data_IF_172569180582
#
_entry.id   IF_172569180582
#
_cell.length_a   1.000
_cell.length_b   1.000
_cell.length_c   1.000
_cell.angle_alpha   90.00
_cell.angle_beta   90.00
_cell.angle_gamma   90.00
#
_symmetry.space_group_name_H-M   'P 1'
#
loop_
_entity.id
_entity.type
_entity.pdbx_description
1 polymer ?
#
# COMPACT_ATOMS: atom_id res chain seq x y z
N UNK A 1 50.42 20.15 62.30
CA UNK A 1 50.08 18.50 62.89
C UNK A 1 48.91 18.72 62.31
N UNK A 2 47.98 18.67 60.99
CA UNK A 2 47.38 18.06 59.99
C UNK A 2 46.21 17.39 60.49
N UNK A 3 45.25 18.15 59.38
CA UNK A 3 44.39 17.04 58.66
C UNK A 3 43.07 17.56 58.14
N UNK A 4 43.51 18.34 56.56
CA UNK A 4 42.41 18.86 55.40
C UNK A 4 41.43 17.68 55.23
N UNK A 5 40.24 17.98 55.68
CA UNK A 5 38.84 16.78 55.09
C UNK A 5 37.65 17.52 53.73
N UNK A 6 38.42 17.09 53.21
CA UNK A 6 37.79 17.62 51.85
C UNK A 6 36.49 16.68 51.56
N UNK A 7 35.46 17.71 51.34
CA UNK A 7 34.07 17.87 51.59
C UNK A 7 33.51 17.58 50.30
N UNK A 8 33.56 16.24 49.69
CA UNK A 8 33.24 16.19 48.37
C UNK A 8 31.37 15.98 48.02
N UNK A 9 30.98 17.43 47.75
CA UNK A 9 29.29 17.11 47.94
C UNK A 9 29.12 16.61 46.67
N UNK A 10 28.78 15.75 46.31
CA UNK A 10 28.00 14.75 45.28
C UNK A 10 26.60 15.49 45.11
N UNK A 11 26.58 16.03 43.66
CA UNK A 11 25.05 16.28 43.01
C UNK A 11 24.67 15.72 42.83
N UNK A 12 22.91 15.09 43.48
CA UNK A 12 22.70 13.71 42.85
C UNK A 12 21.43 14.76 41.93
N UNK A 13 21.79 14.81 40.36
CA UNK A 13 20.54 15.38 39.42
C UNK A 13 19.59 14.31 39.32
N UNK A 14 18.65 14.83 40.12
CA UNK A 14 17.11 13.64 39.75
C UNK A 14 16.45 14.05 38.34
N UNK A 15 16.98 13.12 37.35
CA UNK A 15 16.31 12.89 36.32
C UNK A 15 15.12 12.51 35.73
N UNK A 16 14.09 13.47 36.06
CA UNK A 16 12.94 12.89 35.60
C UNK A 16 12.51 12.81 34.42
N UNK A 17 12.81 11.42 34.24
CA UNK A 17 11.96 10.77 33.05
C UNK A 17 10.55 10.75 32.85
N UNK A 18 9.83 11.31 31.70
CA UNK A 18 8.45 11.67 32.17
C UNK A 18 8.71 10.58 31.05
N UNK A 19 8.21 9.11 31.45
CA UNK A 19 7.54 8.16 30.52
C UNK A 19 6.62 8.38 29.74
N UNK A 20 6.29 9.01 28.83
CA UNK A 20 5.12 9.17 27.49
C UNK A 20 4.82 7.67 27.62
N UNK A 21 3.92 7.10 28.52
CA UNK A 21 3.17 5.96 28.13
C UNK A 21 2.76 6.12 26.71
N UNK A 22 2.75 5.54 25.61
CA UNK A 22 1.97 5.36 24.18
C UNK A 22 0.45 5.27 25.14
N UNK A 23 -0.43 6.18 25.36
CA UNK A 23 -1.84 6.09 25.17
C UNK A 23 -2.06 5.40 23.94
N UNK A 24 -2.92 4.21 23.91
CA UNK A 24 -3.21 3.55 23.22
C UNK A 24 -4.88 4.04 23.06
N UNK A 25 -5.25 4.82 22.29
CA UNK A 25 -6.26 5.38 22.21
C UNK A 25 -6.59 4.55 21.17
N UNK A 26 -7.68 3.40 21.77
CA UNK A 26 -8.43 2.62 21.18
C UNK A 26 -9.64 3.50 19.72
N UNK A 27 -9.13 3.54 18.79
CA UNK A 27 -9.66 4.17 17.88
C UNK A 27 -10.75 3.29 17.61
N UNK A 28 -11.87 3.75 17.68
CA UNK A 28 -13.18 2.46 17.18
C UNK A 28 -13.42 2.55 15.62
N UNK A 29 -12.87 2.45 15.45
CA UNK A 29 -12.65 1.92 13.81
C UNK A 29 -14.39 1.77 13.06
N UNK A 30 -15.15 1.75 14.09
CA UNK A 30 -16.55 1.74 13.56
C UNK A 30 -17.51 2.70 13.69
N UNK A 31 -16.90 3.63 14.04
CA UNK A 31 -17.72 4.91 14.28
C UNK A 31 -17.55 6.00 13.32
N UNK A 32 -18.66 6.45 13.00
CA UNK A 32 -18.59 7.45 11.49
C UNK A 32 -17.36 8.73 12.50
N UNK A 33 -16.19 8.75 11.64
CA UNK A 33 -15.51 10.39 11.85
C UNK A 33 -14.94 11.02 10.51
N UNK A 34 -14.76 11.94 10.56
CA UNK A 34 -14.45 13.21 10.04
C UNK A 34 -13.05 12.52 8.92
N UNK A 35 -13.06 12.11 7.73
CA UNK A 35 -11.83 12.62 7.10
C UNK A 35 -10.26 12.93 7.66
N UNK A 36 -10.33 14.12 8.65
CA UNK A 36 -9.29 14.54 9.13
C UNK A 36 -8.78 13.14 10.03
N UNK A 37 -9.77 12.69 11.21
CA UNK A 37 -9.15 11.93 11.59
C UNK A 37 -8.84 10.59 10.60
N UNK A 38 -9.58 10.48 10.01
CA UNK A 38 -9.46 8.99 9.22
C UNK A 38 -8.29 8.87 8.48
N UNK A 39 -7.70 10.44 8.23
CA UNK A 39 -6.18 10.14 7.68
C UNK A 39 -5.35 10.05 7.77
N UNK A 40 -5.41 10.43 9.63
CA UNK A 40 -4.20 9.90 10.48
C UNK A 40 -3.67 8.68 10.65
N UNK A 41 -4.29 7.56 10.14
CA UNK A 41 -3.80 6.34 10.00
C UNK A 41 -3.03 6.15 8.48
N UNK A 42 -3.10 6.68 7.75
CA UNK A 42 -2.42 6.75 6.07
C UNK A 42 -1.08 7.35 5.95
N UNK A 43 -0.28 6.76 4.96
CA UNK A 43 0.85 6.99 5.02
C UNK A 43 1.41 8.54 4.52
N UNK A 44 0.26 8.89 3.83
CA UNK A 44 0.25 11.10 3.67
C UNK A 44 -1.50 11.25 3.93
N UNK A 45 -1.59 11.89 4.79
CA UNK A 45 -2.64 12.31 5.24
C UNK A 45 -3.22 13.29 4.91
N UNK A 46 -2.29 14.54 4.22
CA UNK A 46 -2.55 15.62 3.77
C UNK A 46 -3.00 15.10 2.39
N UNK A 47 -2.36 14.43 1.43
CA UNK A 47 -3.24 13.72 0.45
C UNK A 47 -4.37 12.90 0.44
N UNK A 48 -4.29 12.32 1.12
CA UNK A 48 -5.79 11.55 2.07
C UNK A 48 -6.82 12.30 2.07
N UNK A 49 -6.56 13.76 2.57
CA UNK A 49 -7.86 14.59 2.77
C UNK A 49 -7.83 15.01 1.41
N UNK A 50 -7.17 15.36 0.36
CA UNK A 50 -7.54 16.09 -1.06
C UNK A 50 -8.45 14.38 -1.94
N UNK A 51 -8.71 13.46 -1.14
CA UNK A 51 -9.06 12.31 -1.58
C UNK A 51 -10.69 12.12 -1.24
N UNK A 52 -10.96 12.72 -0.04
CA UNK A 52 -11.97 12.74 0.50
C UNK A 52 -12.56 14.13 0.93
N UNK A 53 -14.52 13.69 0.43
CA UNK A 53 -14.87 14.77 0.34
C UNK A 53 -14.88 15.19 1.53
N UNK A 54 -14.63 16.54 2.39
CA UNK A 54 -14.66 17.41 3.24
C UNK A 54 -15.57 16.94 4.32
N UNK A 55 -17.25 16.97 3.97
CA UNK A 55 -18.21 16.96 4.86
C UNK A 55 -18.59 15.08 5.02
N UNK A 56 -17.73 14.54 4.39
CA UNK A 56 -18.26 12.80 4.29
C UNK A 56 -18.21 12.50 6.32
N UNK A 57 -18.93 11.44 6.38
CA UNK A 57 -18.58 10.80 7.08
C UNK A 57 -19.22 9.45 7.55
N UNK A 58 -17.81 8.69 7.58
CA UNK A 58 -17.86 7.61 7.57
C UNK A 58 -17.17 6.48 8.40
N UNK A 59 -17.45 5.18 8.70
CA UNK A 59 -15.88 4.71 9.70
C UNK A 59 -14.78 3.98 8.90
N UNK A 60 -14.30 3.85 9.16
CA UNK A 60 -12.61 3.42 8.58
C UNK A 60 -12.97 2.41 7.53
N UNK A 61 -13.46 1.25 7.39
CA UNK A 61 -14.07 0.43 6.54
C UNK A 61 -14.89 1.07 5.34
N UNK A 62 -15.64 1.90 6.20
CA UNK A 62 -16.30 2.70 4.46
C UNK A 62 -15.35 3.93 3.76
N UNK A 63 -14.34 3.86 4.68
CA UNK A 63 -13.31 5.11 3.86
C UNK A 63 -12.24 4.22 3.30
N UNK A 64 -11.79 3.07 3.44
CA UNK A 64 -11.02 1.86 2.86
C UNK A 64 -11.85 1.58 1.14
N UNK A 65 -12.60 1.40 1.48
CA UNK A 65 -13.63 1.01 0.34
C UNK A 65 -14.00 2.00 -0.85
N UNK A 66 -13.99 3.19 -0.36
CA UNK A 66 -14.12 4.52 -1.01
C UNK A 66 -13.02 4.80 -1.58
N UNK A 67 -11.63 4.49 -0.98
CA UNK A 67 -9.94 4.61 -1.45
C UNK A 67 -10.07 3.50 -2.44
N UNK A 68 -10.02 2.36 -1.85
CA UNK A 68 -9.70 1.80 -3.04
C UNK A 68 -10.89 1.57 -4.64
N UNK A 69 -12.00 2.21 -4.50
CA UNK A 69 -13.14 2.65 -5.26
C UNK A 69 -12.69 3.65 -6.21
N UNK A 70 -11.89 4.95 -5.89
CA UNK A 70 -11.14 6.13 -6.48
C UNK A 70 -9.82 5.17 -6.97
N UNK A 71 -8.99 4.05 -6.40
CA UNK A 71 -8.11 3.94 -7.27
C UNK A 71 -8.13 3.08 -8.25
N UNK A 72 -9.03 2.51 -8.30
CA UNK A 72 -10.27 1.90 -9.32
C UNK A 72 -10.47 3.07 -10.59
N UNK A 73 -10.79 3.83 -10.34
CA UNK A 73 -11.49 5.14 -11.31
C UNK A 73 -9.60 5.80 -11.72
N UNK A 74 -8.54 5.69 -10.73
CA UNK A 74 -8.11 6.35 -11.32
C UNK A 74 -7.07 5.04 -12.37
N UNK A 75 -6.70 4.54 -12.25
CA UNK A 75 -5.87 3.16 -12.59
C UNK A 75 -6.87 2.95 -14.15
N UNK A 76 -8.03 2.83 -14.32
CA UNK A 76 -8.53 2.59 -15.34
C UNK A 76 -8.20 4.31 -15.82
N UNK A 77 -8.39 5.32 -16.07
CA UNK A 77 -8.11 6.70 -16.22
C UNK A 77 -6.70 6.42 -16.69
N UNK A 78 -5.91 6.16 -15.98
CA UNK A 78 -4.19 5.92 -16.60
C UNK A 78 -4.50 5.36 -17.86
N UNK A 79 -4.73 3.51 -17.50
CA UNK A 79 -4.68 2.50 -18.67
C UNK A 79 -4.51 3.22 -19.66
N UNK A 80 -5.77 3.90 -20.10
CA UNK A 80 -6.90 4.80 -21.14
C UNK A 80 -5.73 6.07 -21.39
N UNK A 81 -4.81 6.47 -20.46
CA UNK A 81 -4.15 7.62 -21.30
C UNK A 81 -2.52 6.99 -21.59
N UNK A 82 -2.12 5.84 -21.16
CA UNK A 82 -1.40 5.40 -21.98
C UNK A 82 -1.42 4.38 -22.90
N UNK A 83 -2.57 3.64 -23.34
CA UNK A 83 -3.37 3.03 -24.21
C UNK A 83 -2.95 4.66 -25.80
N UNK A 84 -3.41 5.69 -25.24
CA UNK A 84 -3.67 7.00 -26.11
C UNK A 84 -2.35 7.11 -27.00
N UNK A 85 -1.14 6.92 -25.54
CA UNK A 85 0.30 7.58 -25.39
C UNK A 85 0.72 6.68 -26.64
N UNK A 86 0.52 5.41 -26.78
CA UNK A 86 1.14 4.42 -27.37
C UNK A 86 0.75 4.47 -29.13
N UNK A 87 -0.55 4.63 -29.35
CA UNK A 87 -1.66 4.54 -30.23
C UNK A 87 -0.86 6.46 -30.90
N UNK A 88 -1.13 7.54 -30.13
CA UNK A 88 -1.06 8.70 -30.39
C UNK A 88 0.25 9.07 -31.76
N UNK A 89 1.54 8.58 -30.49
CA UNK A 89 3.19 9.00 -31.02
C UNK A 89 3.73 8.72 -32.09
N UNK A 90 3.51 8.61 -33.19
CA UNK A 90 3.63 8.48 -34.48
C UNK A 90 6.09 8.56 -34.67
N UNK A 91 6.05 8.23 -33.69
CA UNK A 91 7.96 8.60 -33.86
C UNK A 91 8.48 8.17 -32.43
N UNK A 92 8.21 7.02 -31.67
CA UNK A 92 8.56 6.26 -30.26
C UNK A 92 9.72 5.64 -30.67
N UNK A 93 10.81 6.24 -29.61
CA UNK A 93 12.13 4.75 -30.25
C UNK A 93 11.57 3.17 -29.47
N UNK A 94 12.55 2.49 -29.97
CA UNK A 94 11.96 0.66 -29.68
C UNK A 94 11.95 0.50 -28.01
N UNK A 95 12.45 1.55 -27.33
CA UNK A 95 12.64 1.16 -25.83
C UNK A 95 11.68 1.88 -25.25
N UNK A 96 11.11 3.23 -25.49
CA UNK A 96 10.08 3.76 -24.94
C UNK A 96 8.79 3.64 -25.67
N UNK A 97 8.51 2.53 -26.42
CA UNK A 97 7.74 2.01 -27.20
C UNK A 97 7.21 0.79 -26.13
N UNK A 98 8.19 -0.16 -25.99
CA UNK A 98 8.56 -1.05 -25.25
C UNK A 98 7.96 -0.91 -23.57
N UNK A 99 8.97 0.17 -22.79
CA UNK A 99 8.52 0.62 -21.81
C UNK A 99 6.73 1.18 -21.29
N UNK A 100 6.23 1.52 -22.57
CA UNK A 100 5.25 2.03 -22.58
C UNK A 100 3.70 1.00 -22.78
N UNK A 101 4.34 0.42 -23.52
CA UNK A 101 3.80 -1.18 -23.29
C UNK A 101 3.39 -2.17 -22.00
N UNK A 102 5.08 -2.12 -21.77
CA UNK A 102 5.04 -2.43 -20.07
C UNK A 102 4.15 -1.98 -18.91
N UNK A 103 4.17 -0.69 -19.28
CA UNK A 103 3.28 0.22 -18.35
C UNK A 103 1.54 0.38 -18.41
N UNK A 104 1.44 0.26 -19.75
CA UNK A 104 -0.30 -0.25 -20.46
C UNK A 104 -0.59 -1.73 -19.54
N UNK A 105 0.43 -2.90 -19.83
CA UNK A 105 0.16 -4.21 -18.94
C UNK A 105 -0.09 -3.83 -17.25
N UNK A 106 0.95 -3.21 -16.80
CA UNK A 106 0.65 -3.04 -15.29
C UNK A 106 -0.09 -2.42 -14.97
N UNK A 107 -0.73 -1.57 -15.73
CA UNK A 107 -1.82 -0.61 -15.28
C UNK A 107 -3.10 -1.68 -15.76
N UNK A 108 -3.08 -2.45 -16.45
CA UNK A 108 -4.89 -3.17 -16.63
C UNK A 108 -4.52 -4.31 -15.64
N UNK A 109 -2.90 -4.73 -15.22
CA UNK A 109 -2.77 -5.91 -14.24
C UNK A 109 -3.37 -5.06 -12.72
N UNK A 110 -3.59 -3.88 -12.53
CA UNK A 110 -3.17 -3.32 -11.61
C UNK A 110 -5.04 -2.82 -10.99
N UNK A 111 -5.69 -2.70 -12.54
CA UNK A 111 -7.06 -2.40 -12.57
C UNK A 111 -7.93 -3.94 -12.26
N UNK A 112 -7.27 -4.81 -12.51
CA UNK A 112 -7.74 -6.06 -12.16
C UNK A 112 -7.61 -6.55 -10.96
N UNK A 113 -6.50 -6.25 -9.95
CA UNK A 113 -6.17 -6.24 -8.83
C UNK A 113 -6.93 -5.96 -7.81
N UNK A 114 -7.59 -4.21 -8.39
CA UNK A 114 -8.23 -3.54 -7.50
C UNK A 114 -9.98 -4.05 -7.98
N UNK A 115 -10.01 -4.56 -9.15
CA UNK A 115 -11.83 -5.07 -9.24
C UNK A 115 -11.83 -6.77 -8.09
N UNK A 116 -10.74 -7.22 -8.09
CA UNK A 116 -10.82 -8.26 -7.32
C UNK A 116 -10.99 -8.08 -5.61
N UNK A 117 -10.23 -6.94 -5.88
CA UNK A 117 -9.79 -6.30 -4.24
C UNK A 117 -11.64 -6.19 -3.65
N UNK A 118 -12.11 -4.92 -4.40
CA UNK A 118 -13.46 -4.55 -4.25
C UNK A 118 -14.48 -6.08 -4.35
N UNK A 119 -14.19 -6.57 -5.27
CA UNK A 119 -15.29 -8.06 -5.25
C UNK A 119 -15.19 -8.89 -3.96
N UNK A 120 -14.15 -8.88 -3.47
CA UNK A 120 -13.48 -9.76 -2.15
C UNK A 120 -14.26 -9.13 -0.86
N UNK A 121 -13.52 -7.81 -0.96
CA UNK A 121 -14.62 -6.66 -0.10
C UNK A 121 -16.48 -6.71 -0.15
N UNK A 122 -16.76 -7.01 -0.84
CA UNK A 122 -18.31 -6.60 -1.25
C UNK A 122 -18.96 -7.93 -1.04
N UNK A 123 -18.19 -8.79 -1.61
CA UNK A 123 -18.90 -10.19 -0.71
C UNK A 123 -19.22 -10.60 0.63
N UNK A 124 -18.28 -9.76 1.52
CA UNK A 124 -18.26 -10.21 2.81
C UNK A 124 -19.11 -8.95 3.69
N UNK A 125 -19.20 -9.34 5.08
CA UNK A 125 -19.47 -8.86 6.20
C UNK A 125 -18.40 -7.35 6.01
N UNK A 126 -19.23 -5.59 6.31
CA UNK A 126 -18.36 -5.09 5.55
C UNK A 126 -16.98 -4.43 6.83
N UNK A 127 -17.42 -5.28 7.86
CA UNK A 127 -16.34 -5.15 9.34
C UNK A 127 -15.40 -6.37 9.78
N UNK A 128 -16.14 -7.72 9.20
CA UNK A 128 -15.54 -9.05 9.48
C UNK A 128 -14.89 -9.75 8.30
N UNK A 129 -13.55 -9.35 8.18
CA UNK A 129 -12.75 -9.97 6.47
C UNK A 129 -11.86 -11.32 7.00
N UNK A 130 -12.55 -12.47 6.58
CA UNK A 130 -11.54 -13.77 6.77
C UNK A 130 -10.04 -13.54 6.48
N UNK A 131 -9.11 -13.94 7.48
CA UNK A 131 -7.88 -13.51 7.09
C UNK A 131 -6.99 -13.95 5.64
N UNK A 132 -7.37 -14.98 5.45
CA UNK A 132 -6.97 -15.14 4.13
C UNK A 132 -7.06 -14.15 2.76
N UNK A 133 -8.68 -13.48 2.90
CA UNK A 133 -9.70 -12.51 2.22
C UNK A 133 -8.60 -11.62 2.43
N UNK A 134 -8.47 -11.30 3.54
CA UNK A 134 -7.72 -9.88 3.89
C UNK A 134 -6.04 -9.93 3.25
N UNK A 135 -5.49 -11.35 3.67
CA UNK A 135 -4.37 -11.27 2.88
C UNK A 135 -3.94 -11.02 1.48
N UNK A 136 -5.02 -11.37 0.61
CA UNK A 136 -5.31 -11.35 -0.76
C UNK A 136 -5.76 -10.18 -1.09
N UNK A 137 -6.21 -9.26 -0.36
CA UNK A 137 -6.26 -7.63 -0.91
C UNK A 137 -5.26 -7.34 -0.06
N UNK A 138 -4.64 -7.14 0.86
CA UNK A 138 -3.33 -6.50 1.27
C UNK A 138 -2.50 -6.71 0.46
N UNK A 139 -2.02 -7.68 -0.41
CA UNK A 139 -1.33 -8.32 -1.49
C UNK A 139 -1.61 -7.85 -2.76
N UNK A 140 -2.74 -7.80 -3.05
CA UNK A 140 -2.69 -7.26 -4.27
C UNK A 140 -2.64 -5.57 -4.30
N UNK A 141 -3.35 -4.81 -3.18
CA UNK A 141 -3.15 -3.48 -3.10
C UNK A 141 -1.57 -3.44 -2.95
N UNK A 142 -0.60 -3.87 -2.54
CA UNK A 142 0.98 -4.01 -2.50
C UNK A 142 1.40 -4.38 -3.42
N UNK A 143 0.68 -5.15 -4.64
CA UNK A 143 1.27 -5.37 -5.86
C UNK A 143 1.00 -4.29 -6.99
N UNK A 144 -0.44 -3.51 -6.60
CA UNK A 144 -0.45 -2.32 -7.35
C UNK A 144 0.37 -1.15 -7.42
N UNK A 145 1.21 -1.14 -5.71
CA UNK A 145 2.19 -0.38 -5.93
C UNK A 145 3.56 -0.42 -6.47
N UNK A 146 3.65 -1.81 -6.40
CA UNK A 146 4.82 -2.23 -7.09
C UNK A 146 4.85 -2.15 -8.48
N UNK A 147 3.55 -2.45 -9.11
CA UNK A 147 3.37 -1.97 -10.42
C UNK A 147 3.45 -0.54 -10.75
N UNK A 148 2.96 0.31 -10.29
CA UNK A 148 3.05 1.72 -10.52
C UNK A 148 4.29 2.28 -10.16
N UNK A 149 5.36 1.43 -9.58
CA UNK A 149 6.60 2.19 -9.48
C UNK A 149 7.44 1.38 -10.50
N UNK A 150 7.62 0.14 -10.92
CA UNK A 150 8.08 -0.72 -11.87
C UNK A 150 7.88 0.24 -13.35
N UNK A 151 6.57 0.99 -13.37
CA UNK A 151 6.14 1.41 -15.04
C UNK A 151 6.87 2.99 -14.78
N UNK A 152 6.74 3.31 -13.87
CA UNK A 152 7.28 4.69 -13.44
C UNK A 152 9.24 4.76 -13.99
N UNK A 153 9.69 3.62 -13.39
CA UNK A 153 10.90 3.06 -13.77
C UNK A 153 11.48 2.79 -14.77
N UNK A 154 10.59 2.08 -15.74
CA UNK A 154 10.68 1.48 -17.02
C UNK A 154 10.87 2.99 -18.00
N UNK A 155 9.81 3.74 -17.85
CA UNK A 155 9.81 4.69 -18.70
C UNK A 155 10.95 6.23 -18.21
N UNK A 156 11.33 6.31 -16.92
CA UNK A 156 12.63 6.97 -17.07
C UNK A 156 13.56 6.61 -17.43
N UNK A 157 13.87 5.02 -17.34
CA UNK A 157 15.07 4.66 -17.62
C UNK A 157 14.78 4.23 -19.71
N UNK A 158 13.72 4.70 -19.89
CA UNK A 158 13.39 5.10 -21.44
C UNK A 158 13.82 6.40 -21.72
N UNK A 159 13.87 6.98 -20.98
CA UNK A 159 14.28 8.08 -21.20
C UNK A 159 12.68 9.21 -21.77
N UNK A 160 11.41 8.84 -21.65
CA UNK A 160 10.56 8.71 -21.69
C UNK A 160 9.79 9.93 -20.89
N UNK A 161 9.90 9.57 -19.29
CA UNK A 161 9.52 10.71 -18.99
C UNK A 161 10.08 11.66 -18.23
N UNK A 162 9.50 12.98 -18.80
CA UNK A 162 9.82 14.28 -18.72
C UNK A 162 8.82 15.04 -17.67
N UNK A 163 9.67 15.71 -16.31
CA UNK A 163 9.05 15.90 -15.20
C UNK A 163 7.73 17.06 -15.65
N UNK A 164 7.85 17.58 -17.39
CA UNK A 164 6.20 17.94 -17.86
C UNK A 164 5.70 17.17 -18.51
N UNK A 165 5.80 16.07 -18.46
CA UNK A 165 4.96 14.78 -19.64
C UNK A 165 3.78 14.78 -18.70
N UNK A 166 2.79 14.78 -19.30
CA UNK A 166 1.53 14.58 -18.96
C UNK A 166 1.44 13.23 -18.37
N UNK A 167 1.87 12.27 -18.52
CA UNK A 167 2.18 10.93 -17.68
C UNK A 167 2.68 10.98 -16.26
N UNK A 168 3.45 12.04 -16.25
CA UNK A 168 3.99 11.89 -14.88
C UNK A 168 3.71 12.56 -13.91
N UNK A 169 2.40 13.33 -13.41
CA UNK A 169 1.52 13.95 -12.48
C UNK A 169 1.04 12.65 -12.58
N UNK A 170 -0.09 12.20 -12.97
CA UNK A 170 -0.83 10.66 -13.01
C UNK A 170 -0.49 9.91 -11.90
N UNK A 171 0.95 9.34 -13.09
CA UNK A 171 2.06 8.38 -12.18
C UNK A 171 2.38 8.50 -10.76
N UNK A 172 2.64 9.69 -9.82
CA UNK A 172 2.93 9.77 -9.00
C UNK A 172 2.00 9.85 -8.13
N UNK A 173 0.57 10.34 -8.29
CA UNK A 173 -0.73 10.69 -7.76
C UNK A 173 -1.14 9.54 -7.43
N UNK A 174 -1.30 8.77 -8.53
CA UNK A 174 -1.82 7.08 -8.31
C UNK A 174 -1.12 6.49 -7.19
N UNK A 175 0.33 6.91 -7.30
CA UNK A 175 1.01 5.98 -6.00
C UNK A 175 0.83 6.45 -5.55
N UNK A 176 0.34 7.49 -4.86
CA UNK A 176 -0.01 8.38 -3.19
C UNK A 176 -1.39 7.86 -3.46
N UNK A 177 -1.89 7.69 -4.10
CA UNK A 177 -3.70 7.34 -3.73
C UNK A 177 -3.48 6.01 -3.41
N UNK A 178 -2.57 4.68 -4.47
CA UNK A 178 -2.61 3.76 -3.80
C UNK A 178 -1.92 3.40 -2.21
N UNK A 179 -1.29 4.00 -2.22
CA UNK A 179 -0.35 3.74 -1.24
C UNK A 179 -1.56 4.02 0.01
N UNK A 180 -2.05 5.55 0.26
CA UNK A 180 -3.42 5.96 1.09
C UNK A 180 -4.10 4.62 1.28
N UNK A 181 -4.87 4.24 0.37
CA UNK A 181 -6.20 2.79 0.10
C UNK A 181 -5.12 1.92 0.65
N UNK A 182 -4.28 1.37 0.19
CA UNK A 182 -3.28 0.10 1.26
C UNK A 182 -3.55 0.58 3.00
N UNK A 183 -2.82 1.79 3.14
CA UNK A 183 -2.56 2.19 4.16
C UNK A 183 -3.76 2.21 5.53
N UNK A 184 -5.14 2.59 4.56
CA UNK A 184 -6.69 2.83 5.09
C UNK A 184 -7.06 1.11 5.59
N UNK A 185 -6.84 0.51 4.36
CA UNK A 185 -7.24 -0.97 4.40
C UNK A 185 -6.58 -2.00 5.83
N UNK A 186 -5.11 -1.80 5.27
CA UNK A 186 -4.49 -2.34 6.29
C UNK A 186 -4.73 -1.60 7.70
N UNK A 187 -5.03 -1.05 8.36
CA UNK A 187 -6.08 -0.23 9.59
C UNK A 187 -6.97 -0.90 10.06
N UNK A 188 -7.92 -1.07 8.77
CA UNK A 188 -9.04 -1.40 9.31
C UNK A 188 -9.27 -2.96 9.15
N UNK A 189 -8.71 -3.66 8.36
CA UNK A 189 -9.05 -5.22 8.45
C UNK A 189 -7.87 -5.63 8.68
N UNK A 190 -6.65 -5.21 8.96
CA UNK A 190 -5.33 -6.67 8.92
C UNK A 190 -5.05 -6.19 11.08
N UNK A 191 -5.05 -7.20 11.50
CA UNK A 191 -5.07 -7.22 12.79
C UNK A 191 -3.76 -6.81 13.32
N UNK A 192 -3.49 -5.92 13.94
CA UNK A 192 -2.89 -4.99 14.61
C UNK A 192 -1.32 -6.28 15.71
N UNK A 193 -2.73 -7.28 16.36
CA UNK A 193 -1.83 -8.12 17.18
C UNK A 193 -1.96 -9.38 16.69
N UNK A 194 -1.29 -10.21 15.77
CA UNK A 194 -1.18 -11.58 15.46
C UNK A 194 0.32 -11.82 15.76
N UNK A 195 1.00 -11.16 17.22
CA UNK A 195 1.81 -12.51 17.63
C UNK A 195 1.06 -13.96 17.30
N UNK A 196 1.48 -14.56 16.16
CA UNK A 196 0.70 -15.86 16.48
C UNK A 196 1.36 -16.35 17.96
N UNK A 197 0.25 -16.62 18.76
CA UNK A 197 0.47 -17.95 19.99
C UNK A 197 -0.52 -18.66 18.98
N UNK A 198 0.41 -19.47 18.78
CA UNK A 198 0.07 -20.67 18.60
C UNK A 198 -0.41 -21.71 19.27
N UNK A 199 -1.80 -21.75 19.55
CA UNK A 199 -2.41 -22.76 20.40
C UNK A 199 -1.60 -23.83 20.81
N UNK A 200 -0.95 -24.40 21.84
CA UNK A 200 -0.19 -25.79 22.39
C UNK A 200 -1.22 -26.78 21.98
N UNK A 201 -0.57 -27.06 20.77
CA UNK A 201 -1.02 -28.31 20.18
C UNK A 201 -1.50 -28.41 18.91
N UNK A 202 -1.96 -27.29 18.17
CA UNK A 202 -2.53 -26.99 16.92
C UNK A 202 -1.42 -27.48 16.01
N UNK A 203 -1.31 -28.71 15.09
CA UNK A 203 -0.69 -28.92 14.19
C UNK A 203 -0.70 -27.79 13.25
N UNK A 204 0.90 -27.80 12.37
CA UNK A 204 0.88 -26.82 11.51
C UNK A 204 0.39 -27.04 10.12
N UNK A 205 -1.00 -26.91 9.99
CA UNK A 205 -1.09 -26.64 8.61
C UNK A 205 -1.12 -25.45 8.81
N UNK A 206 0.01 -24.51 7.79
CA UNK A 206 0.42 -23.17 7.55
C UNK A 206 -0.41 -23.88 5.54
N UNK A 207 -1.73 -22.91 5.50
CA UNK A 207 -1.90 -23.14 4.18
C UNK A 207 -1.14 -22.11 3.57
N UNK A 208 -0.54 -22.44 2.76
CA UNK A 208 0.79 -21.62 2.26
C UNK A 208 -0.22 -21.40 1.05
N UNK A 209 0.21 -19.89 0.95
CA UNK A 209 0.09 -18.53 0.47
C UNK A 209 -0.16 -18.89 -0.96
N UNK A 210 -0.98 -19.31 -1.77
CA UNK A 210 -1.37 -20.19 -3.38
C UNK A 210 -1.00 -19.30 -3.96
N UNK A 211 -1.01 -17.97 -3.79
CA UNK A 211 -0.59 -16.60 -5.07
C UNK A 211 0.19 -17.50 -5.93
N UNK A 212 1.67 -18.56 -5.42
CA UNK A 212 2.14 -19.09 -6.45
C UNK A 212 1.07 -20.13 -7.83
N UNK A 213 0.43 -20.78 -7.56
CA UNK A 213 -0.67 -21.19 -7.74
C UNK A 213 -1.47 -21.03 -8.94
N UNK A 214 -1.97 -19.70 -8.67
CA UNK A 214 -3.07 -18.63 -9.29
C UNK A 214 -2.03 -17.98 -10.25
N UNK A 215 -0.63 -17.75 -9.99
CA UNK A 215 0.34 -16.90 -10.85
C UNK A 215 1.00 -17.65 -11.75
N UNK A 216 1.02 -19.09 -12.02
CA UNK A 216 1.37 -20.02 -12.62
C UNK A 216 3.79 -19.50 -11.74
N UNK A 217 3.81 -19.43 -11.06
CA UNK A 217 5.16 -19.12 -10.79
C UNK A 217 5.34 -20.26 -9.87
N UNK A 218 6.65 -21.09 -9.66
CA UNK A 218 7.14 -21.87 -8.99
C UNK A 218 7.43 -22.00 -7.62
N UNK A 219 7.87 -22.99 -6.95
CA UNK A 219 8.74 -22.67 -5.61
C UNK A 219 9.63 -21.57 -5.29
N UNK A 220 10.50 -21.64 -6.19
CA UNK A 220 11.68 -20.62 -6.42
C UNK A 220 10.48 -19.07 -6.09
N UNK A 221 9.95 -18.87 -6.71
CA UNK A 221 9.47 -17.64 -6.65
C UNK A 221 9.34 -17.11 -8.26
N UNK A 222 9.92 -18.05 -9.72
CA UNK A 222 10.14 -17.65 -10.65
C UNK A 222 8.86 -18.25 -11.48
N UNK A 223 8.22 -17.41 -12.12
CA UNK A 223 6.80 -17.45 -12.98
C UNK A 223 7.51 -18.79 -13.43
N UNK A 224 6.15 -19.94 -14.56
CA UNK A 224 6.84 -20.97 -15.19
C UNK A 224 7.02 -20.10 -16.46
N UNK A 225 7.16 -19.59 -16.96
CA UNK A 225 7.42 -19.00 -18.63
C UNK A 225 8.90 -18.28 -18.30
N UNK A 226 9.73 -18.11 -16.90
CA UNK A 226 10.88 -17.87 -17.39
C UNK A 226 11.59 -19.08 -18.13
N UNK A 227 12.41 -19.00 -18.77
CA UNK A 227 13.48 -19.85 -19.19
C UNK A 227 15.01 -19.46 -18.42
N UNK A 228 15.31 -20.75 -18.00
CA UNK A 228 16.12 -20.64 -17.23
C UNK A 228 17.54 -20.59 -17.57
N UNK A 229 17.90 -20.91 -18.99
CA UNK A 229 18.91 -21.22 -20.25
C UNK A 229 19.10 -19.66 -20.40
N UNK A 230 18.57 -18.98 -19.98
CA UNK A 230 18.69 -17.15 -20.65
C UNK A 230 19.51 -16.59 -19.03
N UNK A 231 20.28 -16.68 -17.99
CA UNK A 231 21.09 -16.32 -16.87
C UNK A 231 21.97 -17.32 -16.63
#
# INVERSE_FOLDING_TARGET
>A
MSQATAIVTGFTILTFFVVLLPVSSSENITQPVAPDTACDVTTNPSFCKTLIPSRARSDLYGYGRYLIKKSLQQSAKFSFLLDRTVRGKRRLSPLATGALNDCLLLSELSTDFLISSLTTLDSNDTTNLPDAQGDKVHTLLSAIITNQQTCLDGLNEASFLKQRDPLHAPLNDDKKLFSVSLAMFAHSWVPKNKTRKAAPGAAKHKPGRHLSDELAVREDGIPYWVNRGIF
#
